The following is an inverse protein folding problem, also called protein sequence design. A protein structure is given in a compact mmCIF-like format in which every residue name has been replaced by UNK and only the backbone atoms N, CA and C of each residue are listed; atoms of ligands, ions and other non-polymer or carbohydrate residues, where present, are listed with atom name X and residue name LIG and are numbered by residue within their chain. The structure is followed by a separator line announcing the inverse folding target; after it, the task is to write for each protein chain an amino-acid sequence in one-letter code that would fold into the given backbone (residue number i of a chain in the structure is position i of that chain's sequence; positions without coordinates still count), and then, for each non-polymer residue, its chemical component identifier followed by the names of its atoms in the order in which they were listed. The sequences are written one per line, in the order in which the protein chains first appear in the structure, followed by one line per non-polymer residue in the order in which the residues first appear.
data_IF_442774044971
#
_entry.id   IF_442774044971
#
_cell.length_a   1.000
_cell.length_b   1.000
_cell.length_c   1.000
_cell.angle_alpha   90.00
_cell.angle_beta   90.00
_cell.angle_gamma   90.00
#
_symmetry.space_group_name_H-M   'P 1'
#
loop_
_entity.id
_entity.type
_entity.pdbx_description
1 polymer ?
#
# COMPACT_ATOMS: atom_id res chain seq x y z
N UNK A 1 11.98 23.64 -9.30
CA UNK A 1 12.60 22.51 -8.74
C UNK A 1 11.24 21.30 -8.51
N UNK A 2 10.87 20.23 -9.20
CA UNK A 2 10.07 19.34 -8.65
C UNK A 2 10.88 17.96 -9.00
N UNK A 3 11.07 17.14 -7.54
CA UNK A 3 12.12 15.55 -7.60
C UNK A 3 11.05 15.21 -7.99
N UNK A 4 11.50 13.67 -8.84
CA UNK A 4 10.84 12.79 -8.83
C UNK A 4 10.74 11.87 -8.31
N UNK A 5 9.79 11.48 -7.85
CA UNK A 5 9.40 10.38 -6.83
C UNK A 5 9.91 8.55 -7.42
N UNK A 6 10.94 8.35 -7.31
CA UNK A 6 11.06 6.94 -7.65
C UNK A 6 10.97 5.86 -6.61
N UNK A 7 10.07 5.22 -6.13
CA UNK A 7 9.86 3.71 -6.68
C UNK A 7 10.29 2.52 -6.83
N UNK A 8 9.24 1.68 -5.68
CA UNK A 8 9.86 0.26 -5.59
C UNK A 8 8.93 -0.55 -6.29
N UNK A 9 9.48 -1.28 -7.15
CA UNK A 9 9.23 -2.07 -8.21
C UNK A 9 8.54 -3.27 -7.71
N UNK A 10 7.26 -3.77 -7.91
CA UNK A 10 6.48 -4.54 -8.21
C UNK A 10 5.00 -4.54 -8.95
N UNK A 11 5.36 -4.99 -10.08
CA UNK A 11 4.52 -4.72 -11.29
C UNK A 11 3.00 -4.45 -11.18
N UNK A 12 2.41 -4.09 -10.66
CA UNK A 12 1.49 -3.71 -10.70
C UNK A 12 0.97 -2.40 -10.54
N UNK A 13 0.60 -1.40 -11.86
CA UNK A 13 0.13 0.17 -11.92
C UNK A 13 -0.76 0.03 -10.98
N UNK A 14 -1.02 1.15 -10.03
CA UNK A 14 -2.24 1.42 -9.56
C UNK A 14 -3.09 2.00 -10.33
N UNK A 15 -4.50 1.99 -10.15
CA UNK A 15 -5.68 2.87 -11.02
C UNK A 15 -6.58 3.23 -9.70
N UNK A 16 -7.40 4.34 -10.54
CA UNK A 16 -8.37 4.50 -9.50
C UNK A 16 -9.75 3.45 -9.94
N UNK A 17 -10.14 3.12 -8.85
CA UNK A 17 -11.54 1.93 -8.47
C UNK A 17 -12.77 3.11 -9.48
N UNK A 18 -13.22 2.19 -10.32
CA UNK A 18 -14.05 2.74 -11.49
C UNK A 18 -15.66 2.52 -10.82
N UNK A 19 -15.50 1.10 -9.23
CA UNK A 19 -16.81 0.72 -9.05
C UNK A 19 -16.12 0.21 -7.95
N UNK A 20 -17.15 0.33 -6.86
CA UNK A 20 -17.55 0.10 -5.78
C UNK A 20 -16.95 -1.66 -5.36
N UNK A 21 -16.34 -2.04 -4.37
CA UNK A 21 -15.68 -3.28 -3.98
C UNK A 21 -15.58 -3.61 -2.81
N UNK A 22 -14.80 -4.58 -2.47
CA UNK A 22 -14.63 -4.60 -1.36
C UNK A 22 -13.04 -5.68 -1.55
N UNK A 23 -12.13 -4.89 -0.23
CA UNK A 23 -10.66 -5.45 0.08
C UNK A 23 -10.43 -6.95 0.18
N UNK A 24 -10.23 -7.96 -0.55
CA UNK A 24 -10.04 -9.40 -0.13
C UNK A 24 -9.03 -9.43 1.05
N UNK A 25 -8.19 -8.30 1.53
CA UNK A 25 -7.16 -8.29 2.59
C UNK A 25 -7.49 -7.71 3.72
N UNK A 26 -7.98 -7.04 3.64
CA UNK A 26 -8.41 -6.05 4.80
C UNK A 26 -9.94 -6.28 5.26
N UNK A 27 -10.87 -6.60 4.34
CA UNK A 27 -12.06 -6.67 4.24
C UNK A 27 -12.73 -5.41 4.08
N UNK A 28 -11.91 -4.16 4.08
CA UNK A 28 -12.80 -2.63 4.10
C UNK A 28 -13.09 -2.65 2.51
N UNK A 29 -14.71 -1.69 2.49
CA UNK A 29 -15.08 -1.34 1.01
C UNK A 29 -13.88 -0.50 0.31
N UNK A 30 -13.93 -0.90 -0.74
CA UNK A 30 -13.05 -0.09 -2.02
C UNK A 30 -14.97 0.97 -3.07
N UNK A 31 -14.27 2.19 -2.45
CA UNK A 31 -14.92 2.86 -3.56
C UNK A 31 -14.68 3.13 -4.31
N UNK A 32 -15.42 4.23 -5.20
CA UNK A 32 -15.06 4.97 -6.49
C UNK A 32 -13.90 6.04 -6.11
N UNK A 33 -13.02 5.89 -7.05
CA UNK A 33 -11.51 7.26 -7.15
C UNK A 33 -10.69 6.36 -5.99
N UNK A 34 -10.91 5.22 -5.22
CA UNK A 34 -9.99 4.87 -4.68
C UNK A 34 -8.81 4.27 -5.34
N UNK A 35 -7.59 4.65 -4.75
CA UNK A 35 -6.39 3.79 -5.57
C UNK A 35 -5.85 2.73 -5.08
N UNK A 36 -5.73 1.71 -6.08
CA UNK A 36 -6.21 0.10 -5.70
C UNK A 36 -5.43 -0.58 -6.96
N UNK A 37 -4.49 -1.84 -6.95
CA UNK A 37 -3.79 -2.22 -7.56
C UNK A 37 -4.44 -3.87 -7.79
N UNK A 38 -3.92 -4.62 -8.70
CA UNK A 38 -4.07 -6.03 -9.08
C UNK A 38 -3.02 -7.03 -8.36
N UNK A 39 -3.47 -7.68 -7.04
CA UNK A 39 -2.55 -8.75 -6.68
C UNK A 39 -2.10 -9.55 -7.60
N UNK A 40 -1.27 -10.83 -7.03
CA UNK A 40 -0.53 -12.09 -7.66
C UNK A 40 -1.49 -12.57 -8.42
N UNK A 41 -3.35 -12.87 -7.65
CA UNK A 41 -4.03 -13.10 -8.19
C UNK A 41 -5.14 -13.36 -9.08
N UNK A 42 -4.44 -11.84 -9.22
CA UNK A 42 -5.60 -11.14 -9.80
C UNK A 42 -6.78 -10.25 -9.30
N UNK A 43 -6.48 -9.87 -7.90
CA UNK A 43 -8.00 -9.50 -7.03
C UNK A 43 -7.43 -7.90 -6.99
N UNK A 44 -8.44 -7.54 -7.03
CA UNK A 44 -8.17 -5.77 -6.84
C UNK A 44 -8.03 -5.66 -5.27
N UNK A 45 -7.48 -5.33 -4.74
CA UNK A 45 -6.98 -4.56 -3.55
C UNK A 45 -6.34 -2.50 -3.45
N UNK A 46 -6.44 -2.31 -2.33
CA UNK A 46 -5.96 -1.12 -2.14
C UNK A 46 -4.57 -0.92 -2.09
N UNK A 47 -4.03 0.11 -3.02
CA UNK A 47 -2.60 0.52 -3.21
C UNK A 47 -2.31 0.66 -1.92
N UNK A 48 -2.73 1.23 -0.49
CA UNK A 48 -2.72 1.59 0.26
C UNK A 48 -3.23 0.77 1.49
N UNK A 49 -2.65 -0.27 1.47
CA UNK A 49 -3.97 -1.43 2.00
C UNK A 49 -3.29 -1.26 3.65
N UNK A 50 -4.19 -1.30 4.74
CA UNK A 50 -3.69 -0.89 5.90
C UNK A 50 -3.13 -2.62 6.45
N UNK A 51 -3.47 -3.34 5.97
CA UNK A 51 -2.92 -4.68 6.28
C UNK A 51 -1.87 -4.78 6.19
N UNK A 52 -1.31 -4.74 4.63
CA UNK A 52 0.30 -4.82 4.18
C UNK A 52 0.71 -3.51 4.40
N UNK A 53 0.68 -1.93 5.24
CA UNK A 53 1.58 -0.85 5.63
C UNK A 53 2.22 -1.63 6.63
N UNK A 54 2.41 -2.75 7.08
CA UNK A 54 3.45 -4.08 7.85
C UNK A 54 5.00 -3.66 6.69
N UNK A 55 4.46 -3.84 5.80
CA UNK A 55 5.68 -4.36 4.68
C UNK A 55 6.30 -2.46 4.84
N UNK A 56 5.73 -1.59 4.82
CA UNK A 56 6.13 -0.38 4.93
C UNK A 56 7.49 -0.10 5.97
N UNK A 57 7.22 -1.54 6.82
CA UNK A 57 8.76 -1.17 7.37
C UNK A 57 9.72 -1.47 6.75
N UNK A 58 9.86 -1.59 6.06
CA UNK A 58 11.45 -1.78 4.69
C UNK A 58 11.57 -0.50 5.27
N UNK A 59 13.17 -0.58 4.94
CA UNK A 59 14.00 0.24 5.77
C UNK A 59 14.48 1.73 4.96
N UNK A 60 13.86 2.79 6.03
CA UNK A 60 13.44 3.68 5.36
C UNK A 60 12.24 4.45 5.75
N UNK A 61 11.41 4.14 6.32
CA UNK A 61 9.95 4.20 6.92
C UNK A 61 10.11 4.67 8.56
N UNK A 62 9.63 5.45 9.06
CA UNK A 62 9.43 5.95 10.40
C UNK A 62 8.11 4.80 11.21
N UNK A 63 8.09 3.91 12.20
CA UNK A 63 7.27 2.99 12.49
C UNK A 63 6.61 3.90 13.57
N UNK A 64 5.00 3.66 13.27
CA UNK A 64 4.23 4.36 13.84
C UNK A 64 3.93 4.48 15.00
N UNK A 65 4.83 3.12 15.72
CA UNK A 65 4.61 2.80 17.00
C UNK A 65 5.31 3.63 17.93
N UNK A 66 7.08 3.68 17.48
CA UNK A 66 7.73 4.54 18.18
C UNK A 66 8.30 5.62 17.82
N UNK A 67 8.08 6.22 16.79
CA UNK A 67 8.55 6.83 15.41
C UNK A 67 9.55 6.87 14.88
N UNK A 68 10.60 6.04 14.76
CA UNK A 68 11.60 5.98 14.95
C UNK A 68 11.82 4.77 13.02
N UNK A 69 13.20 5.04 12.43
CA UNK A 69 13.09 4.09 11.35
C UNK A 69 14.14 2.97 11.64
N UNK A 70 13.47 1.88 12.04
CA UNK A 70 14.12 0.78 12.49
C UNK A 70 14.53 -0.70 10.80
N UNK A 71 15.52 -1.03 10.84
CA UNK A 71 16.15 -1.91 9.82
C UNK A 71 15.43 -3.36 10.43
N UNK A 72 14.08 -2.97 10.71
CA UNK A 72 13.54 -4.61 10.77
C UNK A 72 12.64 -4.98 12.48
N UNK A 73 13.34 -4.08 13.43
CA UNK A 73 13.41 -4.38 14.47
C UNK A 73 12.46 -3.61 15.19
N UNK A 74 11.17 -3.41 15.27
CA UNK A 74 10.20 -2.46 16.31
C UNK A 74 9.71 -4.04 17.29
N UNK A 75 10.21 -3.97 18.24
CA UNK A 75 9.50 -4.63 19.56
C UNK A 75 8.65 -3.54 20.28
#
# INVERSE_FOLDING_TARGET
MNAPRLGTVSGARSFQAQYPGRCPDCRGQITLGDDVHYDVEGRIVHDACPLHLDDLNDAGTPCRNCFLIHAGECM
#
